data_IF_478973013580
#
_entry.id   IF_478973013580
#
_cell.length_a   1.000
_cell.length_b   1.000
_cell.length_c   1.000
_cell.angle_alpha   90.00
_cell.angle_beta   90.00
_cell.angle_gamma   90.00
#
_symmetry.space_group_name_H-M   'P 1'
#
loop_
_entity.id
_entity.type
_entity.pdbx_description
1 polymer ?
#
# COMPACT_ATOMS: atom_id res chain seq x y z
N UNK A 1 39.07 -20.14 12.29
CA UNK A 1 37.86 -19.33 11.30
C UNK A 1 38.48 -17.88 12.15
N UNK A 2 37.71 -17.33 10.39
CA UNK A 2 38.01 -16.10 10.58
C UNK A 2 37.28 -15.30 11.07
N UNK A 3 37.47 -13.97 11.69
CA UNK A 3 36.21 -13.68 12.22
C UNK A 3 36.62 -12.42 11.51
N UNK A 4 37.32 -11.72 11.04
CA UNK A 4 36.94 -10.53 9.74
C UNK A 4 35.96 -10.75 8.68
N UNK A 5 35.94 -11.96 8.17
CA UNK A 5 35.33 -12.40 7.00
C UNK A 5 33.95 -12.47 7.57
N UNK A 6 33.57 -12.97 8.74
CA UNK A 6 32.49 -12.83 9.76
C UNK A 6 31.82 -11.28 9.94
N UNK A 7 32.30 -10.48 9.93
CA UNK A 7 31.96 -9.35 10.61
C UNK A 7 31.78 -8.32 8.97
N UNK A 8 32.48 -8.53 8.29
CA UNK A 8 31.93 -8.07 6.60
C UNK A 8 31.07 -8.79 6.25
N UNK A 9 30.67 -9.84 6.10
CA UNK A 9 29.38 -10.52 5.54
C UNK A 9 28.38 -10.36 6.51
N UNK A 10 28.06 -9.83 7.87
CA UNK A 10 27.47 -9.26 8.33
C UNK A 10 26.47 -7.75 7.92
N UNK A 11 28.25 -7.04 7.68
CA UNK A 11 27.98 -6.06 7.36
C UNK A 11 27.34 -5.50 5.89
N UNK A 12 27.68 -6.68 5.22
CA UNK A 12 27.03 -6.52 3.72
C UNK A 12 26.06 -7.16 3.73
N UNK A 13 25.20 -8.15 4.47
CA UNK A 13 24.16 -8.86 4.65
C UNK A 13 23.32 -7.33 4.88
N UNK A 14 23.26 -6.77 6.00
CA UNK A 14 22.55 -5.69 6.65
C UNK A 14 22.34 -4.53 5.43
N UNK A 15 23.34 -3.83 4.59
CA UNK A 15 23.26 -3.22 4.12
C UNK A 15 21.79 -3.26 2.92
N UNK A 16 22.34 -5.08 2.26
CA UNK A 16 21.45 -5.41 0.93
C UNK A 16 19.79 -5.68 1.80
N UNK A 17 19.57 -6.07 3.19
CA UNK A 17 18.29 -6.42 3.38
C UNK A 17 17.61 -4.78 3.61
N UNK A 18 18.25 -3.73 4.09
CA UNK A 18 17.77 -2.14 3.85
C UNK A 18 17.10 -1.61 2.92
N UNK A 19 17.90 -1.80 1.86
CA UNK A 19 18.35 -1.77 0.31
C UNK A 19 16.08 -1.91 -0.19
N UNK A 20 16.35 -3.76 -0.03
CA UNK A 20 14.81 -3.88 -0.14
C UNK A 20 13.91 -3.84 0.37
N UNK A 21 14.08 -3.49 1.44
CA UNK A 21 13.01 -2.92 2.67
C UNK A 21 12.93 -1.79 2.06
N UNK A 22 13.93 -0.85 1.68
CA UNK A 22 13.06 0.60 0.77
C UNK A 22 12.39 0.65 -0.18
N UNK A 23 12.80 -0.61 -1.03
CA UNK A 23 12.60 -0.42 -2.38
C UNK A 23 11.18 -0.98 -2.35
N UNK A 24 10.90 -1.72 -1.20
CA UNK A 24 9.31 -2.52 -1.64
C UNK A 24 8.54 -1.73 -0.46
N UNK A 25 8.96 -0.41 0.15
CA UNK A 25 8.07 0.78 0.80
C UNK A 25 7.85 1.98 0.17
N UNK A 26 9.14 1.86 -1.17
CA UNK A 26 8.18 2.78 -1.86
C UNK A 26 7.55 2.60 -3.16
N UNK A 27 7.70 0.93 -3.46
CA UNK A 27 6.44 0.53 -4.58
C UNK A 27 4.98 0.27 -3.94
N UNK A 28 5.08 0.09 -2.91
CA UNK A 28 3.87 0.26 -1.92
C UNK A 28 2.72 1.08 -1.86
N UNK A 29 4.28 2.58 -1.26
CA UNK A 29 3.50 3.86 -1.00
C UNK A 29 3.17 4.22 -2.43
N UNK A 30 4.04 3.72 -3.33
CA UNK A 30 3.95 4.34 -5.14
C UNK A 30 2.07 4.28 -5.66
N UNK A 31 2.33 2.28 -5.05
CA UNK A 31 0.54 2.04 -5.54
C UNK A 31 -0.41 2.27 -4.51
N UNK A 32 -0.15 2.61 -3.10
CA UNK A 32 -1.37 3.43 -2.12
C UNK A 32 -1.59 4.88 -2.46
N UNK A 33 -0.49 5.40 -3.27
CA UNK A 33 -1.09 6.89 -3.43
C UNK A 33 -2.20 7.25 -4.46
N UNK A 34 -1.47 5.81 -5.81
CA UNK A 34 -2.41 5.79 -6.90
C UNK A 34 -3.69 5.24 -6.98
N UNK A 35 -3.95 4.40 -5.68
CA UNK A 35 -4.98 3.91 -5.14
C UNK A 35 -5.96 4.99 -4.87
N UNK A 36 -5.25 5.94 -3.85
CA UNK A 36 -6.12 6.70 -3.38
C UNK A 36 -6.15 7.86 -4.33
N UNK A 37 -5.62 8.44 -5.04
CA UNK A 37 -5.75 9.52 -6.08
C UNK A 37 -6.79 9.22 -7.32
N UNK A 38 -6.97 7.29 -7.52
CA UNK A 38 -8.10 7.12 -8.49
C UNK A 38 -9.20 7.16 -7.59
N UNK A 39 -9.65 6.56 -6.26
CA UNK A 39 -10.99 6.74 -5.26
C UNK A 39 -11.18 8.05 -5.64
N UNK A 40 -10.37 9.10 -5.41
CA UNK A 40 -10.64 10.58 -5.20
C UNK A 40 -11.36 11.06 -6.68
N UNK A 41 -10.70 10.62 -7.46
CA UNK A 41 -11.12 11.15 -8.78
C UNK A 41 -12.22 10.26 -9.25
N UNK A 42 -12.82 9.41 -8.81
CA UNK A 42 -14.21 8.64 -8.82
C UNK A 42 -15.09 9.53 -7.72
N UNK A 43 -14.67 9.80 -6.90
CA UNK A 43 -16.05 10.58 -6.22
C UNK A 43 -15.91 11.95 -6.43
N UNK A 44 -14.83 12.79 -6.77
CA UNK A 44 -15.48 13.73 -7.76
C UNK A 44 -15.80 13.85 -8.94
N UNK A 45 -15.95 12.92 -10.07
CA UNK A 45 -16.70 11.95 -11.17
C UNK A 45 -18.10 11.79 -10.70
N UNK A 46 -18.52 11.05 -9.99
CA UNK A 46 -19.77 11.22 -9.31
C UNK A 46 -20.43 11.72 -8.62
N UNK A 47 -19.94 12.75 -7.96
CA UNK A 47 -20.45 13.50 -7.34
C UNK A 47 -20.70 15.21 -8.09
N UNK A 48 -19.78 15.48 -9.11
CA UNK A 48 -20.39 16.13 -10.42
C UNK A 48 -21.41 15.38 -10.95
N UNK A 49 -21.44 14.15 -11.14
CA UNK A 49 -23.01 13.68 -12.00
C UNK A 49 -24.12 13.56 -11.53
N UNK A 50 -24.18 13.28 -10.01
CA UNK A 50 -25.19 13.87 -8.94
C UNK A 50 -25.72 15.15 -8.65
N UNK A 51 -24.68 16.04 -8.79
CA UNK A 51 -25.42 17.30 -8.77
C UNK A 51 -25.54 17.87 -10.59
N UNK A 52 -25.34 17.55 -11.57
CA UNK A 52 -25.70 17.63 -12.32
C UNK A 52 -26.91 16.95 -13.08
N UNK A 53 -27.55 15.91 -12.40
CA UNK A 53 -28.28 15.42 -12.59
C UNK A 53 -29.98 15.83 -12.59
N UNK A 54 -30.65 16.18 -13.27
CA UNK A 54 -31.96 16.85 -13.38
C UNK A 54 -33.10 16.04 -12.99
N UNK A 55 -32.98 14.62 -13.65
CA UNK A 55 -33.84 13.77 -13.65
C UNK A 55 -34.22 12.84 -12.24
N UNK A 56 -33.35 13.16 -11.12
CA UNK A 56 -33.55 12.78 -9.70
C UNK A 56 -34.46 13.87 -8.38
N UNK A 57 -34.76 13.19 -7.02
CA UNK A 57 -35.00 14.17 -6.45
C UNK A 57 -34.13 14.97 -5.64
N UNK A 58 -34.41 16.02 -4.83
CA UNK A 58 -33.23 16.57 -3.89
C UNK A 58 -32.73 15.15 -2.79
N UNK A 59 -34.22 14.82 -2.19
CA UNK A 59 -33.20 13.53 -1.45
C UNK A 59 -32.34 12.28 -2.11
N UNK A 60 -32.85 12.16 -3.10
CA UNK A 60 -32.17 10.62 -4.08
C UNK A 60 -30.86 11.59 -4.06
N UNK A 61 -30.56 12.68 -4.78
CA UNK A 61 -29.37 13.11 -4.48
C UNK A 61 -28.56 13.07 -2.98
N UNK A 62 -29.01 13.68 -2.38
CA UNK A 62 -28.33 13.45 -0.83
C UNK A 62 -27.87 12.05 -0.67
N UNK A 63 -29.08 11.43 -0.63
CA UNK A 63 -28.41 9.81 -0.29
C UNK A 63 -27.52 9.27 -1.20
N UNK A 64 -27.34 9.91 -2.22
CA UNK A 64 -26.61 9.10 -3.40
C UNK A 64 -24.80 9.89 -3.07
N UNK A 65 -24.63 10.79 -2.89
CA UNK A 65 -23.58 11.71 -2.05
C UNK A 65 -23.35 11.17 -0.69
N UNK A 66 -24.11 11.03 0.02
CA UNK A 66 -24.06 10.22 1.14
C UNK A 66 -23.14 8.58 1.45
N UNK A 67 -24.12 7.89 0.07
CA UNK A 67 -23.46 6.56 -0.61
C UNK A 67 -22.07 6.79 -0.95
N UNK A 68 -21.97 7.69 -1.85
CA UNK A 68 -20.73 7.88 -2.40
C UNK A 68 -19.63 8.57 -1.43
N UNK A 69 -19.76 8.79 -0.94
CA UNK A 69 -18.90 9.32 0.69
C UNK A 69 -18.66 8.33 1.50
N UNK A 70 -19.19 7.42 1.79
CA UNK A 70 -19.43 6.17 2.70
C UNK A 70 -18.31 5.25 1.67
N UNK A 71 -18.29 4.98 0.41
CA UNK A 71 -17.72 4.01 -0.15
C UNK A 71 -16.58 4.48 -0.48
N UNK A 72 -16.27 6.00 -0.65
CA UNK A 72 -14.55 6.87 -0.83
C UNK A 72 -14.07 6.35 0.75
N UNK A 73 -14.67 6.54 1.74
CA UNK A 73 -14.26 6.03 3.14
C UNK A 73 -13.62 4.36 3.10
N UNK A 74 -14.44 3.68 2.59
CA UNK A 74 -14.55 2.18 2.66
C UNK A 74 -12.94 2.17 2.13
N UNK A 75 -13.03 2.30 0.69
CA UNK A 75 -11.81 2.64 0.14
C UNK A 75 -10.41 2.74 0.58
N UNK A 76 -10.67 3.66 1.22
CA UNK A 76 -9.67 4.16 2.12
C UNK A 76 -8.80 3.19 3.17
N UNK A 77 -9.88 2.97 4.11
CA UNK A 77 -9.52 1.83 5.12
C UNK A 77 -9.18 0.54 4.30
N UNK A 78 -9.87 0.04 3.25
CA UNK A 78 -9.12 -1.36 2.61
C UNK A 78 -7.87 -0.50 2.61
N UNK A 79 -7.72 0.52 2.07
CA UNK A 79 -6.13 0.79 1.65
C UNK A 79 -4.83 0.69 2.75
N UNK A 80 -5.17 1.37 3.24
CA UNK A 80 -4.71 1.47 4.91
C UNK A 80 -4.48 0.18 5.62
N UNK A 81 -5.90 -0.72 5.45
CA UNK A 81 -5.84 -2.37 5.99
C UNK A 81 -4.40 -2.85 4.99
N UNK A 82 -4.61 -2.78 3.66
CA UNK A 82 -3.71 -4.19 3.30
C UNK A 82 -2.69 -3.36 3.41
N UNK A 83 -2.14 -1.76 3.45
CA UNK A 83 -0.45 -1.57 3.34
C UNK A 83 0.09 -2.37 4.89
N UNK A 84 -0.53 -1.97 5.78
CA UNK A 84 -0.34 -2.08 7.42
C UNK A 84 -0.42 -3.85 7.47
N UNK A 85 -1.05 -4.44 6.55
CA UNK A 85 -1.03 -5.89 6.81
C UNK A 85 0.17 -6.31 5.92
N UNK A 86 0.43 -5.90 4.68
CA UNK A 86 1.96 -6.23 4.01
C UNK A 86 3.00 -5.68 4.89
N UNK A 87 3.30 -4.97 5.14
CA UNK A 87 3.96 -4.33 6.48
C UNK A 87 4.66 -4.91 7.07
N UNK A 88 3.66 -5.41 8.28
CA UNK A 88 3.80 -6.11 9.21
C UNK A 88 4.54 -7.51 8.58
N UNK A 89 3.60 -8.20 7.47
CA UNK A 89 3.89 -9.68 7.28
C UNK A 89 5.32 -9.72 6.68
N UNK A 90 5.75 -8.33 6.08
CA UNK A 90 7.42 -8.37 5.60
C UNK A 90 8.27 -8.69 6.73
N UNK A 91 8.44 -7.44 7.86
CA UNK A 91 8.85 -7.56 8.81
C UNK A 91 8.94 -8.66 9.86
N UNK A 92 7.64 -9.28 10.01
CA UNK A 92 7.64 -10.43 10.27
C UNK A 92 8.49 -11.57 9.93
N UNK A 93 8.43 -11.80 8.28
CA UNK A 93 9.39 -12.85 8.04
C UNK A 93 11.07 -12.16 7.95
N UNK A 94 11.57 -11.08 7.54
CA UNK A 94 12.57 -10.33 7.59
C UNK A 94 13.38 -10.82 9.48
N UNK A 95 12.69 -10.68 10.59
CA UNK A 95 13.14 -11.18 11.42
C UNK A 95 13.18 -12.33 11.72
N UNK A 96 12.07 -13.26 11.62
CA UNK A 96 12.44 -14.63 11.86
C UNK A 96 13.20 -15.68 10.82
N UNK A 97 13.66 -15.83 9.47
CA UNK A 97 14.74 -16.07 9.03
C UNK A 97 15.41 -15.67 8.24
N UNK A 98 16.70 -15.57 7.99
CA UNK A 98 17.81 -14.89 7.03
C UNK A 98 17.28 -15.77 5.38
N UNK A 99 16.97 -17.10 5.62
CA UNK A 99 16.43 -18.16 4.29
C UNK A 99 15.32 -17.49 3.56
N UNK A 100 14.46 -16.81 4.97
CA UNK A 100 13.13 -16.72 3.95
C UNK A 100 13.48 -15.42 3.00
N UNK A 101 14.26 -14.99 3.77
CA UNK A 101 14.57 -12.97 2.58
C UNK A 101 15.13 -13.41 1.35
N UNK A 102 15.51 -14.73 1.18
CA UNK A 102 16.20 -14.68 0.09
C UNK A 102 14.74 -15.11 -1.04
N UNK A 103 13.55 -15.64 -0.86
CA UNK A 103 13.08 -16.24 -1.73
C UNK A 103 12.09 -14.56 -2.05
N UNK A 104 11.68 -13.51 -0.54
CA UNK A 104 11.43 -12.04 -0.94
C UNK A 104 11.91 -11.52 -1.68
N UNK A 105 13.55 -11.60 -1.48
CA UNK A 105 14.03 -10.79 -2.60
C UNK A 105 13.69 -10.96 -4.48
N UNK A 106 13.48 -12.37 -4.66
CA UNK A 106 13.24 -12.61 -5.62
C UNK A 106 11.60 -11.72 -6.29
N UNK A 107 10.86 -11.82 -5.32
CA UNK A 107 9.55 -11.24 -5.87
C UNK A 107 10.01 -9.61 -6.07
N UNK A 108 10.62 -8.99 -5.31
CA UNK A 108 10.44 -7.67 -5.62
C UNK A 108 11.73 -6.85 -6.37
N UNK A 109 12.84 -7.96 -6.61
CA UNK A 109 14.00 -7.80 -7.96
C UNK A 109 13.44 -8.09 -9.45
N UNK A 110 11.97 -8.11 -9.82
CA UNK A 110 11.29 -8.48 -10.62
C UNK A 110 10.85 -7.09 -11.06
#
# INVERSE_FOLDING_TARGET
>A
MNENNYIQTIGENSTLQDSIIENMYLKAFASISDAENTSKEKYITKTMLIKSSNDISTQEKLTSLDKNYECRNYERWQNLLYFTIISFSVLGITVASPIAMKNVRKLFTT
#
